data_IF_932076004785
#
_entry.id   IF_932076004785
#
_cell.length_a   1.000
_cell.length_b   1.000
_cell.length_c   1.000
_cell.angle_alpha   90.00
_cell.angle_beta   90.00
_cell.angle_gamma   90.00
#
_symmetry.space_group_name_H-M   'P 1'
#
loop_
_entity.id
_entity.type
_entity.pdbx_description
1 polymer ?
#
# COMPACT_ATOMS: atom_id res chain seq x y z
N UNK A 1 14.11 9.62 -9.09
CA UNK A 1 13.81 8.28 -10.11
C UNK A 1 12.49 8.04 -9.31
N UNK A 2 11.69 7.83 -10.51
CA UNK A 2 10.47 7.24 -9.54
C UNK A 2 10.44 5.86 -9.02
N UNK A 3 9.88 5.32 -8.10
CA UNK A 3 9.69 4.23 -7.77
C UNK A 3 9.80 4.02 -5.82
N UNK A 4 9.76 3.17 -5.62
CA UNK A 4 10.27 2.76 -3.99
C UNK A 4 8.89 2.74 -3.19
N UNK A 5 9.18 1.45 -2.34
CA UNK A 5 7.91 1.02 -1.37
C UNK A 5 7.77 2.34 -0.14
N UNK A 6 6.41 2.72 -0.17
CA UNK A 6 5.77 3.86 1.04
C UNK A 6 5.21 2.81 1.71
N UNK A 7 4.60 1.60 1.68
CA UNK A 7 4.44 0.76 3.51
C UNK A 7 4.78 -0.18 2.91
N UNK A 8 5.36 -1.31 3.34
CA UNK A 8 5.68 -2.61 3.31
C UNK A 8 4.55 -3.36 4.91
N UNK A 9 4.10 -4.09 4.49
CA UNK A 9 3.40 -5.51 5.36
C UNK A 9 4.01 -6.44 5.60
N UNK A 10 4.65 -7.43 6.47
CA UNK A 10 5.22 -8.67 6.40
C UNK A 10 4.91 -9.39 8.02
N UNK A 11 4.63 -11.11 8.02
CA UNK A 11 4.17 -11.66 9.00
C UNK A 11 5.45 -12.17 10.14
N UNK A 12 7.14 -10.86 9.92
CA UNK A 12 7.98 -10.68 10.83
C UNK A 12 8.80 -10.06 10.66
N UNK A 13 9.74 -9.14 11.80
CA UNK A 13 10.08 -8.28 11.99
C UNK A 13 11.78 -7.80 10.55
N UNK A 14 11.65 -8.70 9.76
CA UNK A 14 12.53 -8.76 9.14
C UNK A 14 12.19 -8.23 7.63
N UNK A 15 11.28 -8.06 7.46
CA UNK A 15 10.68 -7.64 5.96
C UNK A 15 10.74 -8.70 5.04
N UNK A 16 10.43 -9.93 5.53
CA UNK A 16 11.15 -10.85 4.43
C UNK A 16 10.03 -12.09 4.07
N UNK A 17 10.34 -13.29 3.67
CA UNK A 17 9.80 -14.38 3.57
C UNK A 17 8.18 -14.37 2.50
N UNK A 18 8.04 -15.95 2.57
CA UNK A 18 6.65 -16.02 1.60
C UNK A 18 5.64 -15.08 2.12
N UNK A 19 5.70 -14.66 3.21
CA UNK A 19 4.29 -13.96 3.81
C UNK A 19 4.33 -12.28 3.84
N UNK A 20 4.44 -11.27 3.24
CA UNK A 20 5.19 -9.65 2.72
C UNK A 20 4.74 -9.97 1.39
N UNK A 21 4.47 -8.36 1.68
CA UNK A 21 3.94 -7.39 0.39
C UNK A 21 4.20 -6.27 0.69
N UNK A 22 3.85 -5.21 -0.75
CA UNK A 22 4.15 -3.63 -0.50
C UNK A 22 2.21 -3.15 -0.28
N UNK A 23 1.65 -2.54 0.52
CA UNK A 23 0.83 -2.21 0.52
C UNK A 23 0.33 -0.70 -0.19
N UNK A 24 1.42 0.04 -0.01
CA UNK A 24 1.54 1.07 -1.09
C UNK A 24 2.83 1.38 -1.41
N UNK A 25 2.87 0.93 -2.94
CA UNK A 25 4.07 1.53 -3.67
C UNK A 25 4.51 2.16 -5.23
N UNK A 26 5.63 2.35 -5.28
CA UNK A 26 5.40 3.09 -6.98
C UNK A 26 6.16 2.19 -7.93
N UNK A 27 5.22 2.71 -9.02
CA UNK A 27 6.13 1.58 -10.40
C UNK A 27 7.43 3.05 -10.85
N UNK A 28 8.33 2.20 -11.57
CA UNK A 28 9.21 3.05 -12.29
C UNK A 28 9.29 4.32 -13.22
N UNK A 29 7.54 4.15 -13.19
CA UNK A 29 7.01 5.72 -13.88
C UNK A 29 6.70 6.52 -13.21
N UNK A 30 6.04 6.44 -11.28
CA UNK A 30 6.27 7.11 -10.56
C UNK A 30 4.74 6.81 -10.25
N UNK A 31 3.75 5.98 -11.18
CA UNK A 31 2.50 5.59 -10.61
C UNK A 31 2.24 5.02 -9.18
N UNK A 32 1.47 4.97 -8.64
CA UNK A 32 0.74 4.79 -7.11
C UNK A 32 0.68 3.70 -7.23
N UNK A 33 0.79 2.23 -6.92
CA UNK A 33 -0.27 1.12 -6.65
C UNK A 33 -0.53 0.22 -5.54
N UNK A 34 -1.69 0.54 -5.22
CA UNK A 34 -1.92 -0.12 -3.80
C UNK A 34 -2.42 -1.60 -3.92
N UNK A 35 -1.46 -2.74 -3.04
CA UNK A 35 -1.75 -4.20 -2.96
C UNK A 35 -2.50 -4.75 -2.29
N UNK A 36 -3.18 -6.04 -1.91
CA UNK A 36 -3.93 -6.33 -1.02
C UNK A 36 -3.87 -8.00 -1.65
N UNK A 37 -3.81 -8.40 -0.10
CA UNK A 37 -4.12 -10.30 -0.67
C UNK A 37 -5.29 -10.18 -0.04
N UNK A 38 -5.63 -11.05 -1.31
CA UNK A 38 -7.37 -11.49 -1.76
C UNK A 38 -7.49 -13.23 -1.35
N UNK A 39 -6.96 -14.09 -1.22
CA UNK A 39 -7.38 -15.09 -0.73
C UNK A 39 -6.46 -16.03 -0.53
N UNK A 40 -5.93 -16.11 0.97
CA UNK A 40 -5.14 -16.46 1.90
C UNK A 40 -3.54 -15.89 2.02
N UNK A 41 -2.62 -16.07 2.66
CA UNK A 41 -1.43 -15.34 2.31
C UNK A 41 -0.87 -15.88 1.43
N UNK A 42 -0.83 -16.05 -0.19
CA UNK A 42 -0.44 -16.56 -1.41
C UNK A 42 -0.51 -15.75 -2.68
N UNK A 43 -2.14 -15.05 -2.34
CA UNK A 43 -2.02 -13.86 -3.50
C UNK A 43 -2.87 -12.77 -3.68
N UNK A 44 -1.84 -11.98 -4.09
CA UNK A 44 -1.64 -10.36 -4.10
C UNK A 44 -2.71 -9.77 -5.05
N UNK A 45 -3.83 -9.15 -4.69
CA UNK A 45 -4.09 -7.57 -5.89
C UNK A 45 -3.81 -6.83 -6.11
N UNK A 46 -3.89 -6.35 -7.02
CA UNK A 46 -3.39 -4.85 -6.92
C UNK A 46 -4.30 -4.21 -8.28
N UNK A 47 -4.41 -2.47 -7.22
CA UNK A 47 -4.85 -1.33 -8.93
C UNK A 47 -3.66 -0.66 -8.82
N UNK A 48 -2.99 -0.13 -9.70
CA UNK A 48 -2.33 1.20 -10.36
C UNK A 48 -3.78 2.48 -10.35
N UNK A 49 -3.12 3.33 -9.53
CA UNK A 49 -3.30 5.29 -9.56
C UNK A 49 -2.86 5.78 -10.47
N UNK A 50 -2.57 7.11 -10.37
CA UNK A 50 -2.24 8.12 -11.42
C UNK A 50 -1.08 8.29 -11.11
N UNK A 51 0.04 8.53 -11.81
CA UNK A 51 1.32 9.32 -11.86
C UNK A 51 1.74 10.60 -10.52
N UNK A 52 2.00 10.24 -9.32
CA UNK A 52 2.68 11.32 -8.14
C UNK A 52 3.41 12.37 -8.69
N UNK A 53 3.50 13.62 -8.66
CA UNK A 53 4.37 14.48 -8.87
C UNK A 53 5.29 14.37 -8.06
N UNK A 54 6.44 14.28 -8.26
CA UNK A 54 7.36 14.81 -7.26
C UNK A 54 8.04 16.02 -6.95
N UNK A 55 8.34 16.02 -5.07
CA UNK A 55 8.60 17.38 -4.52
C UNK A 55 7.17 17.95 -4.21
N UNK A 56 6.19 17.64 -4.59
CA UNK A 56 4.64 18.02 -3.80
C UNK A 56 4.53 17.40 -2.87
N UNK A 57 3.69 18.27 -2.08
CA UNK A 57 2.79 17.04 -0.59
C UNK A 57 1.38 16.92 -1.56
N UNK A 58 1.45 15.64 -0.92
CA UNK A 58 0.37 15.00 -1.65
C UNK A 58 -0.40 14.20 -0.27
N UNK A 59 -1.66 13.92 -0.41
CA UNK A 59 -2.74 13.32 0.56
C UNK A 59 -2.75 12.16 -0.31
N UNK A 60 -2.40 10.77 0.45
CA UNK A 60 -2.42 9.84 0.00
C UNK A 60 -3.74 9.11 0.76
N UNK A 61 -5.05 8.19 0.69
CA UNK A 61 -5.98 7.58 1.00
C UNK A 61 -6.39 6.19 0.39
N UNK A 62 -5.53 5.03 0.89
CA UNK A 62 -6.10 3.57 0.26
C UNK A 62 -7.28 2.73 1.44
N UNK A 63 -8.42 2.88 0.67
CA UNK A 63 -9.70 2.52 1.64
C UNK A 63 -9.85 0.77 1.44
N UNK A 64 -10.12 -0.22 2.17
CA UNK A 64 -10.72 -1.60 2.03
C UNK A 64 -12.03 -1.44 2.65
N UNK A 65 -13.11 -1.92 1.81
CA UNK A 65 -14.80 -2.03 1.59
C UNK A 65 -15.08 -3.59 1.48
N UNK A 66 -16.09 -4.02 1.78
CA UNK A 66 -16.64 -5.27 1.66
C UNK A 66 -17.23 -4.89 0.36
N UNK A 67 -18.33 -3.62 0.46
CA UNK A 67 -19.07 -3.15 -0.33
C UNK A 67 -18.49 -2.61 -1.64
N UNK A 68 -17.52 -1.90 -1.27
CA UNK A 68 -16.78 -0.91 -2.53
C UNK A 68 -15.52 -1.11 -2.92
N UNK A 69 -15.17 -2.44 -2.72
CA UNK A 69 -13.65 -2.95 -2.73
C UNK A 69 -12.34 -2.09 -2.24
N UNK A 70 -11.55 -2.30 -3.10
CA UNK A 70 -10.23 -1.04 -2.69
C UNK A 70 -10.23 -0.27 -3.24
N UNK A 71 -10.25 0.95 -2.33
CA UNK A 71 -10.30 2.57 -3.28
C UNK A 71 -9.06 3.47 -2.80
N UNK A 72 -8.47 3.99 -4.13
CA UNK A 72 -7.59 5.12 -3.84
C UNK A 72 -8.01 6.44 -4.39
N UNK A 73 -7.31 7.31 -3.49
CA UNK A 73 -7.99 8.61 -3.41
C UNK A 73 -6.70 9.64 -3.30
N UNK A 74 -6.37 10.57 -4.24
CA UNK A 74 -5.61 11.43 -4.05
C UNK A 74 -5.60 12.92 -3.99
N UNK A 75 -5.61 13.53 -2.89
CA UNK A 75 -5.80 15.37 -2.31
C UNK A 75 -7.45 15.27 -1.91
N UNK A 76 -7.82 14.01 -1.77
CA UNK A 76 -9.13 14.11 -1.03
C UNK A 76 -10.29 13.56 -2.30
N UNK A 77 -9.62 13.04 -3.47
CA UNK A 77 -10.63 12.93 -4.46
C UNK A 77 -10.37 11.59 -4.84
N UNK A 78 -11.93 10.59 -5.11
CA UNK A 78 -11.45 9.17 -5.98
C UNK A 78 -10.43 9.41 -6.87
N UNK A 79 -9.83 8.58 -6.86
CA UNK A 79 -8.98 8.02 -7.88
C UNK A 79 -9.38 7.05 -8.55
N UNK A 80 -9.18 5.87 -8.09
CA UNK A 80 -9.21 4.46 -8.94
C UNK A 80 -9.88 3.36 -8.28
N UNK A 81 -10.05 2.22 -8.39
CA UNK A 81 -10.95 1.43 -7.50
C UNK A 81 -10.33 -0.13 -7.88
N UNK A 82 -10.48 -1.38 -7.35
CA UNK A 82 -10.47 -2.78 -7.62
C UNK A 82 -12.17 -3.39 -6.53
N UNK A 83 -12.82 -3.61 -7.45
CA UNK A 83 -14.20 -4.17 -6.99
C UNK A 83 -14.03 -5.31 -5.46
N UNK A 84 -12.93 -6.17 -6.22
CA UNK A 84 -12.30 -7.20 -5.66
C UNK A 84 -11.36 -6.95 -4.52
N UNK A 85 -11.92 -6.57 -3.35
CA UNK A 85 -11.03 -6.58 -2.09
C UNK A 85 -10.60 -8.26 -1.76
N UNK A 86 -11.40 -9.25 -2.14
CA UNK A 86 -11.11 -10.24 -1.06
C UNK A 86 -11.24 -10.41 0.44
N UNK A 87 -10.96 -11.13 0.50
CA UNK A 87 -10.82 -11.29 2.26
C UNK A 87 -8.77 -10.89 2.82
N UNK A 88 -9.24 -9.32 3.72
CA UNK A 88 -7.97 -9.33 4.47
C UNK A 88 -7.57 -9.72 5.58
N UNK A 89 -7.44 -11.15 5.47
CA UNK A 89 -6.95 -11.88 6.73
C UNK A 89 -5.62 -11.26 7.35
N UNK A 90 -5.32 -10.74 7.83
CA UNK A 90 -4.39 -10.05 8.99
C UNK A 90 -4.55 -10.46 10.56
N UNK A 91 -5.34 -11.82 10.43
CA UNK A 91 -5.42 -11.75 11.52
C UNK A 91 -4.47 -13.18 11.82
N UNK A 92 -3.33 -13.27 12.99
CA UNK A 92 -2.87 -13.89 13.36
C UNK A 92 -3.05 -13.75 15.13
N UNK A 93 -3.71 -14.54 15.99
CA UNK A 93 -3.58 -14.35 16.92
C UNK A 93 -1.86 -15.19 18.24
N UNK A 94 -1.27 -15.40 17.08
CA UNK A 94 0.24 -16.01 17.48
C UNK A 94 1.15 -14.88 17.13
N UNK A 95 1.13 -14.44 16.18
CA UNK A 95 2.06 -13.52 15.49
C UNK A 95 1.75 -11.93 15.22
N UNK A 96 2.12 -10.55 15.64
CA UNK A 96 1.60 -9.62 14.69
C UNK A 96 2.44 -9.54 13.39
N UNK A 97 1.29 -8.58 12.74
CA UNK A 97 2.14 -7.85 11.76
C UNK A 97 2.74 -6.73 11.77
N UNK A 98 4.03 -6.73 10.94
CA UNK A 98 4.53 -5.43 10.81
C UNK A 98 4.35 -4.79 9.64
N UNK A 99 4.19 -3.50 10.17
CA UNK A 99 4.51 -2.45 9.15
C UNK A 99 5.67 -1.42 9.22
N UNK A 100 5.79 -1.34 7.85
CA UNK A 100 7.19 -0.14 7.71
C UNK A 100 7.25 0.65 7.05
N UNK A 101 7.46 1.91 7.43
CA UNK A 101 7.35 3.02 6.31
C UNK A 101 9.07 3.36 5.66
N UNK A 102 8.56 3.74 4.45
CA UNK A 102 9.45 4.23 3.36
C UNK A 102 11.07 3.01 2.96
N UNK A 103 10.81 1.74 3.59
CA UNK A 103 11.55 0.68 4.05
C UNK A 103 12.75 0.66 2.46
N UNK A 104 14.01 0.73 3.23
CA UNK A 104 15.57 0.44 2.08
C UNK A 104 15.79 -0.54 2.70
N UNK A 105 16.40 -2.10 1.90
CA UNK A 105 17.11 -2.62 2.25
C UNK A 105 17.99 -3.04 3.13
N UNK A 106 17.78 -4.26 4.35
CA UNK A 106 17.65 -4.81 4.28
C UNK A 106 16.20 -5.73 3.81
N UNK A 107 15.51 -4.57 4.45
CA UNK A 107 13.76 -5.00 4.88
C UNK A 107 12.98 -5.16 3.60
N UNK A 108 13.88 -5.67 2.05
CA UNK A 108 13.31 -5.31 1.07
C UNK A 108 11.84 -4.75 0.68
N UNK A 109 11.54 -3.96 -0.60
CA UNK A 109 10.39 -3.85 -1.24
C UNK A 109 10.07 -5.39 -1.56
N UNK A 110 8.98 -5.78 -2.06
CA UNK A 110 8.22 -6.98 -2.54
C UNK A 110 9.08 -7.30 -3.54
N UNK A 111 9.76 -6.54 -4.82
CA UNK A 111 10.21 -6.92 -5.83
C UNK A 111 11.78 -7.10 -5.52
N UNK A 112 12.48 -7.26 -3.99
CA UNK A 112 13.37 -7.86 -3.99
C UNK A 112 13.86 -8.64 -2.94
N UNK A 113 13.01 -8.79 -2.02
CA UNK A 113 12.99 -10.43 -1.40
C UNK A 113 11.54 -10.86 -1.36
N UNK A 114 11.54 -11.95 -1.42
CA UNK A 114 10.75 -13.64 -1.68
C UNK A 114 9.36 -12.94 -1.39
N UNK A 115 9.05 -12.10 -1.23
CA UNK A 115 7.51 -11.41 -1.09
C UNK A 115 6.87 -11.63 -2.29
N UNK A 116 5.18 -11.44 -1.77
CA UNK A 116 4.33 -11.58 -2.96
C UNK A 116 4.07 -10.19 -3.09
N UNK A 117 3.92 -10.05 -4.95
CA UNK A 117 3.70 -8.87 -5.83
C UNK A 117 2.52 -9.22 -6.24
N UNK A 118 1.77 -7.97 -6.89
CA UNK A 118 0.58 -8.06 -7.54
C UNK A 118 0.98 -8.12 -9.06
N UNK A 119 0.13 -8.34 -10.33
CA UNK A 119 0.04 -8.77 -11.04
C UNK A 119 1.45 -6.94 -12.20
N UNK A 120 1.13 -5.86 -11.38
CA UNK A 120 1.97 -4.70 -11.78
C UNK A 120 2.99 -4.67 -11.72
N UNK A 121 4.45 -4.12 -12.31
CA UNK A 121 5.76 -4.23 -12.26
C UNK A 121 5.84 -2.63 -10.96
N UNK A 122 6.09 -3.08 -10.29
CA UNK A 122 6.70 -1.93 -8.96
C UNK A 122 8.01 -1.91 -9.17
N UNK A 123 8.81 -1.03 -9.11
CA UNK A 123 10.24 -0.54 -8.52
C UNK A 123 10.85 -0.96 -7.21
N UNK A 124 11.52 -1.79 -7.00
CA UNK A 124 12.16 -1.98 -5.70
C UNK A 124 12.69 -1.00 -5.68
N UNK A 125 13.07 -0.49 -4.18
CA UNK A 125 13.64 0.01 -3.28
C UNK A 125 13.19 0.84 -2.14
N UNK A 126 13.98 1.83 -1.50
CA UNK A 126 13.33 2.32 -0.67
C UNK A 126 12.44 3.61 -1.37
N UNK A 127 11.44 4.71 -0.79
CA UNK A 127 10.85 5.38 -0.97
C UNK A 127 12.13 7.03 -0.66
N UNK A 128 11.91 7.18 -1.70
CA UNK A 128 13.18 8.85 -1.71
C UNK A 128 12.44 10.10 -1.06
N UNK A 129 12.05 10.34 -0.27
CA UNK A 129 11.05 11.32 -0.16
C UNK A 129 10.86 11.35 1.59
N UNK A 130 9.98 12.33 1.50
CA UNK A 130 8.94 12.68 3.06
C UNK A 130 7.68 11.90 3.39
N UNK A 131 7.56 11.31 4.30
CA UNK A 131 5.98 10.70 5.17
C UNK A 131 6.03 11.77 6.21
N UNK A 132 4.79 12.01 6.18
CA UNK A 132 4.44 13.12 7.25
C UNK A 132 2.70 12.28 7.65
N UNK A 133 2.17 12.23 8.90
CA UNK A 133 0.69 12.19 9.23
C UNK A 133 0.34 10.77 9.22
N UNK A 134 0.97 10.00 9.47
CA UNK A 134 0.53 8.31 9.05
C UNK A 134 -0.47 7.76 10.02
N UNK A 135 -1.87 7.54 9.65
CA UNK A 135 -2.94 7.15 10.14
C UNK A 135 -3.49 5.67 9.61
N UNK A 136 -3.55 4.47 10.43
CA UNK A 136 -4.12 3.78 10.15
C UNK A 136 -5.63 3.49 10.73
N UNK A 137 -7.09 2.54 10.33
CA UNK A 137 -8.11 2.89 10.94
C UNK A 137 -8.78 1.60 10.62
N UNK A 138 -9.05 0.60 11.50
CA UNK A 138 -9.72 -0.40 11.68
C UNK A 138 -11.07 -0.47 10.96
N UNK A 139 -11.09 0.58 10.06
CA UNK A 139 -12.99 0.40 9.46
C UNK A 139 -12.68 1.49 8.03
N UNK A 140 -13.60 1.01 7.36
CA UNK A 140 -13.84 2.22 6.10
C UNK A 140 -14.35 3.26 6.23
N UNK A 141 -13.33 4.29 6.13
CA UNK A 141 -13.75 5.69 6.03
C UNK A 141 -14.40 6.23 4.97
N UNK A 142 -15.24 7.03 4.79
CA UNK A 142 -16.01 7.46 4.15
C UNK A 142 -15.52 8.88 2.86
N UNK A 143 -16.08 9.34 2.07
CA UNK A 143 -15.68 9.96 0.94
C UNK A 143 -15.34 11.33 2.13
N UNK A 144 -16.28 11.76 2.98
CA UNK A 144 -16.01 12.88 3.58
C UNK A 144 -14.92 13.31 4.74
N UNK A 145 -14.69 11.82 5.09
CA UNK A 145 -13.80 11.66 6.33
C UNK A 145 -12.34 11.96 5.66
N UNK A 146 -12.27 11.17 4.58
CA UNK A 146 -11.24 11.64 3.68
C UNK A 146 -11.04 12.69 3.37
N UNK A 147 -12.23 13.46 2.65
CA UNK A 147 -11.86 14.68 2.61
C UNK A 147 -11.49 15.80 3.30
N UNK A 148 -11.78 15.58 4.51
CA UNK A 148 -11.31 16.44 5.63
C UNK A 148 -9.80 15.93 5.77
N UNK A 149 -9.56 14.29 5.88
CA UNK A 149 -8.18 14.22 6.29
C UNK A 149 -7.06 15.19 5.22
N UNK A 150 -7.71 15.34 3.68
CA UNK A 150 -6.88 15.67 3.10
C UNK A 150 -6.54 17.17 3.02
N UNK A 151 -7.69 18.14 2.90
CA UNK A 151 -7.04 19.64 3.74
C UNK A 151 -6.38 19.92 4.51
N UNK A 152 -5.23 20.00 4.99
CA UNK A 152 -4.12 19.77 6.00
C UNK A 152 -4.46 21.39 6.43
#
# INVERSE_FOLDING_TARGET
TGGGTLVHLSSNLYGNGSTCYDPLVFTSSGALVSQWITTGPTSVSNVEGPVISANTWTHIAVVYGSTNGVRLFINGQFSTSSPNAGSLNLADPNSPWYITLGNKSPLGSSASVNCLSGSISISSGGFSGSIDEFRLYNRELNNQEICVLANP
#
